data_IF_261689090641
#
_entry.id   IF_261689090641
#
_cell.length_a   1.000
_cell.length_b   1.000
_cell.length_c   1.000
_cell.angle_alpha   90.00
_cell.angle_beta   90.00
_cell.angle_gamma   90.00
#
_symmetry.space_group_name_H-M   'P 1'
#
loop_
_entity.id
_entity.type
_entity.pdbx_description
1 polymer ?
#
# COMPACT_ATOMS: atom_id res chain seq x y z
N UNK A 1 -32.67 -2.11 4.70
CA UNK A 1 -31.46 -2.03 4.17
C UNK A 1 -30.83 -0.77 4.27
N UNK A 2 -29.90 -0.47 4.89
CA UNK A 2 -29.50 1.36 5.49
C UNK A 2 -28.94 0.93 7.00
N UNK A 3 -27.71 -0.07 7.33
CA UNK A 3 -27.31 0.67 8.14
C UNK A 3 -25.46 0.90 7.60
N UNK A 4 -25.46 2.04 7.10
CA UNK A 4 -23.91 2.48 6.69
C UNK A 4 -23.01 2.33 7.79
N UNK A 5 -23.53 1.83 9.19
CA UNK A 5 -22.36 2.16 10.00
C UNK A 5 -22.43 0.61 10.94
N UNK A 6 -21.29 -0.37 10.64
CA UNK A 6 -21.34 -1.36 11.29
C UNK A 6 -19.90 -1.65 12.13
N UNK A 7 -19.68 -2.64 12.60
CA UNK A 7 -17.93 -3.10 12.86
C UNK A 7 -17.76 -3.81 11.42
N UNK A 8 -16.71 -3.14 10.60
CA UNK A 8 -16.54 -3.96 9.12
C UNK A 8 -14.79 -4.34 9.83
N UNK A 9 -15.07 -5.32 9.02
CA UNK A 9 -13.60 -6.18 9.67
C UNK A 9 -12.50 -5.77 8.48
N UNK A 10 -13.03 -5.03 7.23
CA UNK A 10 -12.26 -4.69 5.85
C UNK A 10 -12.80 -3.46 5.54
N UNK A 11 -12.40 -2.75 4.53
CA UNK A 11 -12.39 -1.54 3.71
C UNK A 11 -12.12 -1.71 2.25
N UNK A 12 -12.89 -1.81 1.29
CA UNK A 12 -12.46 -2.58 -0.25
C UNK A 12 -12.18 -1.03 -1.06
N UNK A 13 -10.97 -0.42 -1.15
CA UNK A 13 -11.48 0.87 -1.99
C UNK A 13 -10.94 0.82 -3.06
N UNK A 14 -11.57 1.64 -3.94
CA UNK A 14 -10.72 1.83 -5.76
C UNK A 14 -10.26 3.14 -5.39
N UNK A 15 -9.13 3.34 -6.19
CA UNK A 15 -8.05 3.88 -6.23
C UNK A 15 -6.51 3.99 -6.53
N UNK A 16 -5.72 5.55 -6.96
CA UNK A 16 -4.42 5.22 -7.28
C UNK A 16 -3.45 5.95 -6.28
N UNK A 17 -2.87 5.16 -5.90
CA UNK A 17 -1.61 5.14 -5.15
C UNK A 17 -0.45 6.12 -5.93
N UNK A 18 -0.19 5.68 -7.19
CA UNK A 18 0.55 6.39 -7.92
C UNK A 18 -0.23 7.14 -9.49
N UNK A 19 0.12 8.81 -8.84
CA UNK A 19 -0.95 9.39 -10.12
C UNK A 19 -0.42 9.44 -11.04
N UNK A 20 -1.14 10.25 -12.14
CA UNK A 20 -0.28 10.12 -13.07
C UNK A 20 0.37 11.77 -13.85
N UNK A 21 0.06 12.08 -12.91
CA UNK A 21 1.05 13.97 -12.43
C UNK A 21 2.08 13.48 -11.41
N UNK A 22 2.81 14.15 -11.28
CA UNK A 22 4.37 13.89 -10.22
C UNK A 22 3.74 14.95 -9.68
N UNK A 23 3.28 16.00 -9.61
CA UNK A 23 2.72 17.11 -8.51
C UNK A 23 1.67 16.99 -7.55
N UNK A 24 0.77 15.65 -8.18
CA UNK A 24 -0.09 14.54 -6.96
C UNK A 24 0.43 13.84 -6.45
N UNK A 25 2.19 13.43 -6.72
CA UNK A 25 2.81 12.10 -5.66
C UNK A 25 2.76 12.54 -4.47
N UNK A 26 2.98 13.75 -4.32
CA UNK A 26 3.46 14.24 -2.98
C UNK A 26 2.93 14.07 -1.58
N UNK A 27 1.25 13.94 -1.44
CA UNK A 27 0.66 13.18 -0.36
C UNK A 27 1.05 11.50 -0.57
N UNK A 28 1.29 10.71 -1.40
CA UNK A 28 1.56 9.74 -1.22
C UNK A 28 3.23 9.46 -0.54
N UNK A 29 4.02 10.47 -0.97
CA UNK A 29 5.64 10.65 -0.93
C UNK A 29 5.78 10.45 0.75
N UNK A 30 4.62 11.85 1.44
CA UNK A 30 4.30 11.95 3.31
C UNK A 30 4.16 11.12 4.00
N UNK A 31 4.03 9.96 3.19
CA UNK A 31 3.58 8.13 4.10
C UNK A 31 4.49 7.30 3.44
N UNK A 32 5.03 7.18 2.36
CA UNK A 32 6.95 6.48 2.60
C UNK A 32 7.71 7.04 3.18
N UNK A 33 7.96 8.49 3.30
CA UNK A 33 9.05 8.98 3.67
C UNK A 33 8.98 9.24 4.87
N UNK A 34 7.36 8.29 5.96
CA UNK A 34 7.17 8.51 7.26
C UNK A 34 6.92 10.40 8.25
N UNK A 35 6.61 10.72 7.04
CA UNK A 35 6.26 11.93 7.34
C UNK A 35 4.75 12.16 8.16
N UNK A 36 3.62 11.01 7.15
CA UNK A 36 2.64 10.79 7.65
C UNK A 36 2.28 9.41 7.68
N UNK A 37 1.40 8.67 8.68
CA UNK A 37 1.25 7.72 9.34
C UNK A 37 -0.01 7.14 8.72
N UNK A 38 0.04 5.79 7.96
CA UNK A 38 -1.44 4.93 7.71
C UNK A 38 -1.95 4.82 8.87
N UNK A 39 -3.37 5.36 9.06
CA UNK A 39 -3.76 4.98 10.48
C UNK A 39 -4.12 3.37 10.43
N UNK A 40 -4.62 2.99 9.68
CA UNK A 40 -5.10 0.95 9.46
C UNK A 40 -4.43 0.54 8.38
N UNK A 41 -3.86 -0.93 8.90
CA UNK A 41 -3.20 -1.54 8.04
C UNK A 41 -3.94 -1.70 6.74
N UNK A 42 -3.24 -1.21 5.77
CA UNK A 42 -3.60 -0.98 4.37
C UNK A 42 -2.71 -1.44 3.40
N UNK A 43 -3.23 -2.44 2.41
CA UNK A 43 -3.07 -3.37 0.92
C UNK A 43 -3.20 -3.06 0.27
N UNK A 44 -2.71 -2.88 -0.93
CA UNK A 44 -3.15 -2.45 -2.06
C UNK A 44 -2.40 -3.23 -3.44
N UNK A 45 -3.02 -3.39 -4.35
CA UNK A 45 -2.27 -3.88 -5.99
C UNK A 45 -2.44 -2.31 -6.53
N UNK A 46 -1.71 -3.05 -7.27
CA UNK A 46 -1.30 -2.48 -8.81
C UNK A 46 0.71 -1.60 -8.45
N UNK A 47 1.08 -1.71 -9.75
CA UNK A 47 2.06 -0.83 -10.07
C UNK A 47 2.64 0.27 -11.06
N UNK A 48 1.54 0.45 -11.92
CA UNK A 48 1.14 1.99 -12.43
C UNK A 48 1.07 3.10 -12.24
N UNK A 49 1.62 4.01 -12.71
CA UNK A 49 1.19 5.22 -12.61
C UNK A 49 2.55 5.71 -12.53
N UNK A 50 3.11 7.11 -12.19
CA UNK A 50 4.69 8.29 -11.85
C UNK A 50 5.15 7.44 -11.09
N UNK A 51 6.51 7.17 -10.95
CA UNK A 51 6.93 6.85 -9.72
C UNK A 51 6.88 5.44 -9.41
N UNK A 52 5.47 4.82 -9.63
CA UNK A 52 5.36 3.51 -9.12
C UNK A 52 6.45 1.89 -9.31
N UNK A 53 6.99 2.20 -10.53
CA UNK A 53 7.96 1.03 -10.33
C UNK A 53 9.40 1.53 -9.99
N UNK A 54 9.78 2.51 -9.81
CA UNK A 54 11.01 3.00 -8.73
C UNK A 54 10.68 3.18 -7.59
N UNK A 55 9.70 3.09 -7.03
CA UNK A 55 9.05 3.22 -5.53
C UNK A 55 8.59 1.65 -4.87
N UNK A 56 8.45 1.21 -5.83
CA UNK A 56 8.22 -0.15 -5.65
C UNK A 56 9.28 -1.24 -5.92
N UNK A 57 10.36 -1.18 -6.74
CA UNK A 57 11.94 -1.74 -6.73
C UNK A 57 12.69 -1.02 -5.59
N UNK A 58 12.75 0.09 -5.00
CA UNK A 58 13.13 0.15 -4.26
C UNK A 58 12.98 -0.76 -2.64
N UNK A 59 11.24 -0.61 -2.59
CA UNK A 59 10.61 -1.28 -0.84
C UNK A 59 11.29 -3.09 -1.50
N UNK A 60 11.35 -3.52 -2.79
CA UNK A 60 11.66 -5.14 -2.61
C UNK A 60 12.85 -5.21 -2.71
N UNK A 61 14.09 -4.12 -2.42
CA UNK A 61 15.45 -4.24 -2.05
C UNK A 61 15.59 -3.92 -0.43
N UNK A 62 14.64 -3.65 0.04
CA UNK A 62 14.61 -3.38 1.99
C UNK A 62 15.47 -4.87 2.13
N UNK A 63 15.95 -5.12 2.75
CA UNK A 63 16.40 -6.23 4.17
C UNK A 63 15.32 -6.86 4.93
N UNK A 64 14.17 -5.84 5.08
CA UNK A 64 12.74 -6.30 5.80
C UNK A 64 12.05 -7.39 4.42
N UNK A 65 12.76 -6.59 3.63
CA UNK A 65 11.45 -7.76 2.37
C UNK A 65 12.06 -8.68 1.84
N UNK A 66 13.33 -8.85 1.71
CA UNK A 66 13.58 -9.83 1.51
C UNK A 66 13.47 -11.25 1.86
N UNK A 67 13.80 -12.64 0.81
CA UNK A 67 13.02 -13.88 1.30
C UNK A 67 11.79 -14.00 0.66
N UNK A 68 11.36 -14.95 0.73
CA UNK A 68 9.73 -15.38 0.45
C UNK A 68 8.72 -15.57 1.64
N UNK A 69 8.28 -14.21 1.33
CA UNK A 69 6.91 -13.57 2.11
C UNK A 69 6.08 -13.49 1.25
N UNK A 70 4.72 -14.36 1.74
CA UNK A 70 3.58 -14.19 1.64
C UNK A 70 2.39 -12.94 1.58
N UNK A 71 3.16 -12.28 2.52
CA UNK A 71 2.35 -11.22 3.00
C UNK A 71 2.46 -9.76 2.48
N UNK A 72 3.35 -9.51 1.66
CA UNK A 72 3.17 -8.47 0.42
C UNK A 72 4.45 -7.69 0.86
N UNK A 73 4.86 -6.79 -0.05
CA UNK A 73 6.13 -6.27 0.36
C UNK A 73 5.84 -4.51 1.28
N UNK A 74 6.54 -4.74 2.36
CA UNK A 74 5.87 -2.67 3.19
C UNK A 74 7.04 -2.23 1.89
N UNK A 75 6.12 -1.19 2.13
CA UNK A 75 6.53 0.36 1.99
C UNK A 75 7.10 1.31 3.00
N UNK A 76 5.41 1.47 4.16
CA UNK A 76 6.07 1.78 5.26
C UNK A 76 5.09 0.99 6.61
N UNK A 77 5.26 1.85 7.58
CA UNK A 77 4.21 1.09 9.11
C UNK A 77 2.73 1.44 8.40
N UNK A 78 2.32 0.41 8.34
CA UNK A 78 1.00 0.08 8.22
C UNK A 78 0.29 -0.10 6.67
N UNK A 79 1.26 0.34 5.53
CA UNK A 79 1.06 0.40 4.22
C UNK A 79 1.78 -1.00 3.76
N UNK A 80 1.36 -1.39 2.37
CA UNK A 80 1.73 -3.15 2.12
C UNK A 80 1.25 -3.26 0.36
N UNK A 81 2.21 -3.37 0.03
CA UNK A 81 1.84 -4.13 -1.81
C UNK A 81 1.96 -5.40 -2.12
N UNK A 82 0.82 -5.74 -2.45
CA UNK A 82 0.77 -7.41 -2.70
C UNK A 82 1.08 -7.89 -3.86
N UNK A 83 1.82 -7.62 -4.86
CA UNK A 83 2.37 -7.90 -5.73
C UNK A 83 1.70 -8.99 -6.66
N UNK A 84 0.65 -9.16 -6.65
CA UNK A 84 0.03 -10.12 -7.08
C UNK A 84 -0.25 -11.48 -6.63
N UNK A 85 0.56 -11.44 -5.48
CA UNK A 85 0.67 -12.81 -5.19
C UNK A 85 0.12 -12.85 -3.34
N UNK A 86 -0.01 -12.19 -2.89
CA UNK A 86 0.16 -11.72 -1.44
C UNK A 86 -1.63 -12.20 -0.91
N UNK A 87 -1.02 -13.35 -0.08
CA UNK A 87 -2.20 -14.13 0.51
C UNK A 87 -1.71 -13.59 1.84
N UNK A 88 -2.60 -13.00 2.69
CA UNK A 88 -3.07 -12.42 4.24
C UNK A 88 -3.83 -13.11 4.73
N UNK A 89 -4.04 -13.26 6.05
CA UNK A 89 -5.22 -13.70 6.75
C UNK A 89 -5.15 -12.10 7.20
N UNK A 90 -6.81 -12.20 6.82
CA UNK A 90 -8.06 -11.09 7.68
C UNK A 90 -8.46 -12.12 8.83
N UNK A 91 -8.43 -11.00 10.47
CA UNK A 91 -8.62 -11.62 11.35
C UNK A 91 -10.57 -10.74 11.58
#
# INVERSE_FOLDING_TARGET
VNKSNGPFDFLLCVGQFFPDDPELLGEFMDFVEGRREVPIPTYFIGDYGVSAAKILAAATRDPANLGFKTDGVKLCDNLYWLKGSGRFVLH
#
